data_IF_081338651706
#
_entry.id   IF_081338651706
#
_cell.length_a   1.000
_cell.length_b   1.000
_cell.length_c   1.000
_cell.angle_alpha   90.00
_cell.angle_beta   90.00
_cell.angle_gamma   90.00
#
_symmetry.space_group_name_H-M   'P 1'
#
loop_
_entity.id
_entity.type
_entity.pdbx_description
1 polymer ?
#
# COMPACT_ATOMS: atom_id res chain seq x y z
N UNK A 1 -0.57 1.90 -7.70
CA UNK A 1 -0.30 2.84 -6.48
C UNK A 1 0.73 3.69 -7.46
N UNK A 2 -0.06 4.90 -8.06
CA UNK A 2 0.66 6.01 -8.80
C UNK A 2 1.39 6.60 -7.40
N UNK A 3 2.93 6.35 -7.95
CA UNK A 3 4.16 6.73 -7.23
C UNK A 3 3.98 8.45 -7.86
N UNK A 4 4.49 8.97 -6.92
CA UNK A 4 4.55 10.55 -7.42
C UNK A 4 5.13 11.11 -8.37
N UNK A 5 4.45 11.84 -9.41
CA UNK A 5 5.19 12.56 -10.73
C UNK A 5 5.90 13.34 -10.52
N UNK A 6 7.03 13.66 -10.37
CA UNK A 6 8.21 15.02 -11.12
C UNK A 6 7.16 15.61 -12.08
N UNK A 7 6.58 16.68 -11.78
CA UNK A 7 5.96 18.00 -12.42
C UNK A 7 5.66 17.50 -14.19
N UNK A 8 5.23 16.52 -14.78
CA UNK A 8 4.86 16.22 -15.73
C UNK A 8 4.09 17.33 -16.49
N UNK A 9 3.80 18.38 -16.20
CA UNK A 9 2.73 19.65 -16.76
C UNK A 9 3.80 20.23 -17.90
N UNK A 10 5.44 20.79 -17.09
CA UNK A 10 6.55 21.22 -17.65
C UNK A 10 6.73 20.83 -18.86
N UNK A 11 6.75 19.54 -19.28
CA UNK A 11 7.43 18.96 -20.65
C UNK A 11 5.81 18.69 -21.34
N UNK A 12 4.58 18.90 -20.54
CA UNK A 12 3.57 18.55 -21.29
C UNK A 12 3.28 20.37 -22.29
N UNK A 13 3.68 21.47 -21.68
CA UNK A 13 3.75 22.55 -21.84
C UNK A 13 4.41 23.21 -22.82
N UNK A 14 5.84 22.50 -23.08
CA UNK A 14 6.79 22.68 -24.11
C UNK A 14 6.56 21.93 -24.99
N UNK A 15 5.87 20.59 -25.08
CA UNK A 15 5.90 20.28 -26.59
C UNK A 15 4.25 20.50 -27.05
N UNK A 16 3.46 21.64 -26.37
CA UNK A 16 2.24 22.30 -26.37
C UNK A 16 2.43 23.49 -27.53
N UNK A 17 3.72 24.18 -26.64
CA UNK A 17 4.11 25.23 -27.71
C UNK A 17 5.15 24.85 -28.79
N UNK A 18 5.70 23.97 -29.21
CA UNK A 18 6.34 23.74 -30.07
C UNK A 18 5.34 23.57 -31.22
N UNK A 19 4.26 22.49 -31.45
CA UNK A 19 3.09 22.32 -31.96
C UNK A 19 2.35 23.01 -32.55
N UNK A 20 1.89 23.91 -31.58
CA UNK A 20 1.13 25.19 -32.36
C UNK A 20 1.99 26.39 -33.50
N UNK A 21 3.26 26.26 -32.58
CA UNK A 21 4.17 27.65 -33.69
C UNK A 21 4.31 27.03 -35.20
N UNK A 22 4.49 25.87 -35.46
CA UNK A 22 4.63 24.97 -36.46
C UNK A 22 3.52 24.74 -37.81
N UNK A 23 1.78 25.36 -36.86
CA UNK A 23 1.12 25.22 -37.59
C UNK A 23 0.79 26.20 -38.38
N UNK A 24 0.64 27.41 -37.48
CA UNK A 24 0.40 28.92 -37.80
C UNK A 24 1.76 29.50 -39.01
N UNK A 25 2.86 28.81 -38.88
CA UNK A 25 3.73 29.63 -39.73
C UNK A 25 3.55 29.29 -41.60
N UNK A 26 2.87 28.31 -41.61
CA UNK A 26 2.46 28.29 -43.22
C UNK A 26 1.44 28.70 -44.04
N UNK A 27 1.08 29.51 -43.61
CA UNK A 27 -0.19 30.10 -44.20
C UNK A 27 -0.34 31.39 -43.93
N UNK A 28 1.05 32.17 -44.79
CA UNK A 28 1.05 33.45 -45.33
C UNK A 28 1.22 33.60 -46.65
N UNK A 29 -0.02 33.14 -47.25
CA UNK A 29 -0.07 33.88 -48.88
C UNK A 29 -0.56 35.26 -48.72
N UNK A 30 0.68 35.60 -49.38
CA UNK A 30 0.81 37.22 -49.87
C UNK A 30 -0.06 37.03 -51.49
N UNK A 31 -0.87 37.41 -51.27
CA UNK A 31 -1.42 37.76 -52.15
C UNK A 31 -1.89 39.03 -52.92
N UNK A 32 -1.13 39.69 -53.63
CA UNK A 32 -1.12 41.50 -54.08
C UNK A 32 -2.56 41.19 -55.37
N UNK A 33 -3.58 41.96 -54.55
CA UNK A 33 -5.02 42.28 -55.72
C UNK A 33 -6.23 41.85 -54.61
N UNK A 34 -6.97 42.73 -54.24
CA UNK A 34 -7.79 42.49 -53.44
C UNK A 34 -9.24 42.42 -53.73
N UNK A 35 -9.66 40.75 -53.90
CA UNK A 35 -10.80 40.29 -54.44
C UNK A 35 -11.02 39.19 -53.62
N UNK A 36 -11.39 38.74 -52.20
CA UNK A 36 -11.62 37.63 -51.71
C UNK A 36 -13.29 36.94 -52.22
N UNK A 37 -13.16 36.25 -52.95
CA UNK A 37 -14.12 35.06 -52.85
C UNK A 37 -14.43 34.30 -52.11
N UNK A 38 -15.18 34.34 -50.84
CA UNK A 38 -15.63 33.33 -49.72
C UNK A 38 -15.65 32.08 -50.22
N UNK A 39 -15.98 31.54 -51.32
CA UNK A 39 -16.20 30.10 -51.51
C UNK A 39 -15.20 29.28 -51.57
N UNK A 40 -13.55 29.98 -51.79
CA UNK A 40 -12.54 28.77 -51.62
C UNK A 40 -12.60 28.77 -50.07
N UNK A 41 -12.50 30.05 -49.29
CA UNK A 41 -12.48 29.25 -47.98
C UNK A 41 -13.63 28.11 -47.26
N UNK A 42 -14.37 28.52 -48.15
CA UNK A 42 -15.23 27.15 -46.90
C UNK A 42 -15.17 25.73 -47.85
N UNK A 43 -14.21 25.44 -48.75
CA UNK A 43 -13.92 24.75 -49.84
C UNK A 43 -12.52 23.29 -48.76
N UNK A 44 -11.87 24.87 -48.62
CA UNK A 44 -10.43 24.58 -47.39
C UNK A 44 -10.44 24.05 -46.19
N UNK A 45 -11.72 24.29 -45.59
CA UNK A 45 -12.00 24.42 -43.68
C UNK A 45 -12.46 23.14 -43.70
N UNK A 46 -13.56 22.50 -44.58
CA UNK A 46 -13.28 21.09 -44.50
C UNK A 46 -12.34 20.26 -44.46
N UNK A 47 -11.31 20.20 -45.37
CA UNK A 47 -9.52 19.66 -45.47
C UNK A 47 -9.24 19.85 -44.11
N UNK A 48 -9.29 21.17 -43.62
CA UNK A 48 -8.51 21.56 -42.38
C UNK A 48 -9.11 20.92 -41.45
N UNK A 49 -9.93 20.69 -40.78
CA UNK A 49 -11.06 20.08 -39.80
C UNK A 49 -11.00 18.68 -39.94
N UNK A 50 -10.71 18.13 -40.61
CA UNK A 50 -10.31 16.82 -41.13
C UNK A 50 -9.00 16.57 -40.54
N UNK A 51 -8.67 17.26 -40.91
CA UNK A 51 -6.79 16.85 -40.73
C UNK A 51 -6.47 17.46 -39.36
N UNK A 52 -7.40 18.36 -38.64
CA UNK A 52 -7.12 18.62 -37.42
C UNK A 52 -7.49 17.42 -36.75
N UNK A 53 -8.92 16.28 -36.97
CA UNK A 53 -9.63 15.72 -36.56
C UNK A 53 -8.87 14.27 -36.22
N UNK A 54 -7.92 14.07 -37.55
CA UNK A 54 -6.54 12.68 -37.32
C UNK A 54 -5.71 13.30 -36.54
N UNK A 55 -5.53 14.38 -36.61
CA UNK A 55 -4.15 14.42 -35.73
C UNK A 55 -4.49 14.43 -34.19
N UNK A 56 -5.69 15.01 -33.78
CA UNK A 56 -6.39 14.38 -32.31
C UNK A 56 -6.27 13.14 -32.16
N UNK A 57 -6.88 12.33 -33.09
CA UNK A 57 -7.13 10.80 -32.83
C UNK A 57 -5.94 10.09 -32.43
N UNK A 58 -4.72 10.87 -33.52
CA UNK A 58 -3.05 10.12 -33.65
C UNK A 58 -2.36 10.23 -32.58
N UNK A 59 -2.47 11.60 -32.04
CA UNK A 59 -1.95 11.69 -30.82
C UNK A 59 -2.36 11.32 -29.39
N UNK A 60 -3.90 10.86 -29.28
CA UNK A 60 -4.42 9.71 -28.37
C UNK A 60 -3.95 8.55 -28.06
N UNK A 61 -4.05 7.86 -29.65
CA UNK A 61 -3.44 6.92 -29.88
C UNK A 61 -1.78 6.37 -29.30
N UNK A 62 -0.92 7.01 -29.38
CA UNK A 62 -0.15 7.50 -29.12
C UNK A 62 0.31 7.86 -28.16
N UNK A 63 -0.34 8.61 -27.05
CA UNK A 63 -0.53 8.71 -25.76
C UNK A 63 -0.76 7.28 -24.73
N UNK A 64 -1.45 6.73 -25.66
CA UNK A 64 -1.87 5.03 -25.20
C UNK A 64 -1.32 4.30 -25.26
N UNK A 65 -0.52 4.17 -26.41
CA UNK A 65 0.52 2.97 -26.28
C UNK A 65 1.99 3.91 -25.82
N UNK A 66 2.36 5.22 -25.99
CA UNK A 66 3.01 5.29 -24.71
C UNK A 66 2.69 4.89 -23.29
N UNK A 67 1.84 5.15 -22.70
CA UNK A 67 1.24 4.62 -21.40
C UNK A 67 1.29 2.54 -21.10
N UNK A 68 1.49 2.69 -22.79
CA UNK A 68 1.20 0.94 -23.19
C UNK A 68 2.83 0.49 -23.06
N UNK A 69 3.52 0.91 -23.42
CA UNK A 69 4.80 0.71 -23.66
C UNK A 69 5.90 0.76 -22.33
N UNK A 70 5.60 1.36 -21.45
CA UNK A 70 6.05 1.42 -20.23
C UNK A 70 6.12 0.46 -19.16
N UNK A 71 5.35 -0.62 -19.43
CA UNK A 71 4.96 -1.99 -18.80
C UNK A 71 5.83 -2.51 -19.86
N UNK A 72 7.23 -2.44 -19.79
CA UNK A 72 8.12 -3.03 -19.78
C UNK A 72 8.51 -3.90 -18.45
N UNK A 73 7.87 -5.43 -19.08
CA UNK A 73 8.45 -5.95 -18.00
C UNK A 73 9.58 -6.25 -17.30
N UNK A 74 10.05 -5.69 -16.12
CA UNK A 74 11.50 -5.93 -15.62
C UNK A 74 11.43 -7.21 -15.37
N UNK A 75 12.10 -7.81 -15.66
CA UNK A 75 12.59 -9.60 -15.29
C UNK A 75 12.12 -9.89 -13.94
N UNK A 76 10.96 -10.50 -13.21
CA UNK A 76 11.11 -10.62 -12.01
C UNK A 76 12.62 -11.14 -11.65
N UNK A 77 13.03 -10.29 -10.59
CA UNK A 77 14.25 -11.19 -10.03
C UNK A 77 13.46 -12.32 -9.44
N UNK A 78 14.12 -13.59 -9.87
CA UNK A 78 13.41 -15.04 -8.98
C UNK A 78 13.31 -15.05 -7.39
N UNK A 79 12.54 -14.41 -6.66
CA UNK A 79 12.34 -13.91 -5.73
C UNK A 79 12.54 -15.48 -5.06
N UNK A 80 14.13 -15.15 -4.34
CA UNK A 80 14.23 -16.53 -3.36
C UNK A 80 13.34 -16.45 -2.47
N UNK A 81 11.80 -17.39 -2.46
CA UNK A 81 10.71 -17.87 -2.13
C UNK A 81 11.09 -18.53 -0.88
N UNK A 82 12.27 -19.03 -0.62
CA UNK A 82 12.60 -19.13 1.19
C UNK A 82 13.33 -18.28 2.16
N UNK A 83 13.12 -16.91 1.71
CA UNK A 83 13.52 -15.73 2.89
C UNK A 83 12.28 -15.89 3.89
N UNK A 84 12.89 -16.04 5.09
CA UNK A 84 12.54 -15.98 6.23
C UNK A 84 12.55 -14.30 6.87
N UNK A 85 11.54 -13.84 7.15
CA UNK A 85 11.50 -12.80 7.87
C UNK A 85 11.32 -13.37 9.35
N UNK A 86 12.18 -12.69 10.44
CA UNK A 86 12.27 -13.39 12.18
C UNK A 86 11.32 -12.01 13.17
N UNK A 87 10.47 -12.73 13.66
CA UNK A 87 9.99 -11.83 14.63
C UNK A 87 10.76 -12.39 15.77
N UNK A 88 11.08 -10.88 17.10
CA UNK A 88 11.40 -10.98 18.35
C UNK A 88 11.03 -9.99 19.39
N UNK A 89 11.49 -9.99 20.43
CA UNK A 89 11.06 -9.17 21.18
C UNK A 89 10.49 -9.94 23.09
N UNK A 90 10.59 -9.30 24.33
CA UNK A 90 10.36 -9.62 25.16
C UNK A 90 9.11 -9.03 25.91
N UNK A 91 8.23 -9.71 26.70
CA UNK A 91 6.96 -9.15 26.87
C UNK A 91 7.61 -8.97 28.77
N UNK A 92 7.13 -8.25 29.01
CA UNK A 92 7.17 -7.72 30.70
C UNK A 92 6.11 -7.32 31.37
N UNK A 93 5.50 -7.80 32.10
CA UNK A 93 4.87 -7.57 33.24
C UNK A 93 5.00 -6.79 34.82
N UNK A 94 5.10 -5.71 34.75
CA UNK A 94 5.81 -4.88 36.03
C UNK A 94 7.41 -5.10 35.84
N UNK A 95 8.25 -5.13 35.32
CA UNK A 95 9.33 -5.54 34.84
C UNK A 95 9.51 -6.96 34.95
N UNK A 96 8.93 -8.08 35.22
CA UNK A 96 8.88 -9.00 35.75
C UNK A 96 8.69 -9.67 33.89
N UNK A 97 9.20 -10.51 33.52
CA UNK A 97 8.97 -11.48 32.50
C UNK A 97 7.40 -12.23 32.11
N UNK A 98 6.91 -12.19 31.79
CA UNK A 98 5.81 -13.03 31.21
C UNK A 98 5.52 -13.89 30.39
N UNK A 99 5.85 -15.32 30.65
CA UNK A 99 5.46 -16.32 29.69
C UNK A 99 3.89 -16.92 29.72
N UNK A 100 2.79 -15.95 30.23
CA UNK A 100 1.56 -16.46 29.58
C UNK A 100 0.78 -15.28 28.91
N UNK A 101 1.59 -14.94 28.29
CA UNK A 101 1.01 -13.99 27.19
C UNK A 101 0.60 -14.92 25.46
N UNK A 102 -0.41 -14.79 24.95
CA UNK A 102 -0.52 -15.14 23.66
C UNK A 102 -0.25 -13.95 22.70
N UNK A 103 0.73 -14.12 22.26
CA UNK A 103 0.83 -13.37 20.60
C UNK A 103 0.40 -14.15 19.28
N UNK A 104 -0.18 -13.03 18.08
CA UNK A 104 -0.63 -13.64 17.12
C UNK A 104 0.00 -12.20 16.15
N UNK A 105 0.45 -12.88 14.97
CA UNK A 105 1.02 -12.48 13.85
C UNK A 105 -0.48 -12.19 12.97
N UNK A 106 -1.16 -10.64 12.86
CA UNK A 106 -2.43 -11.25 12.03
C UNK A 106 -2.11 -10.21 10.59
N UNK A 107 -2.77 -9.88 10.06
CA UNK A 107 -3.02 -9.41 8.43
C UNK A 107 -4.13 -9.04 8.08
N UNK A 108 -4.52 -7.71 8.17
CA UNK A 108 -5.08 -6.89 7.98
C UNK A 108 -5.65 -6.53 6.53
N UNK A 109 -6.12 -7.45 5.76
CA UNK A 109 -6.58 -7.77 4.18
C UNK A 109 -8.00 -7.34 4.14
N UNK A 110 -8.49 -7.84 3.12
CA UNK A 110 -10.22 -8.13 3.12
C UNK A 110 -10.94 -9.03 3.75
N UNK A 111 -9.94 -10.34 4.35
CA UNK A 111 -10.15 -10.91 5.33
C UNK A 111 -9.03 -10.94 6.53
N UNK A 112 -9.24 -10.79 7.65
CA UNK A 112 -8.45 -10.77 8.85
C UNK A 112 -7.81 -12.31 8.80
N UNK A 113 -6.65 -12.21 8.61
CA UNK A 113 -5.60 -13.85 8.62
C UNK A 113 -4.87 -13.89 9.55
N UNK A 114 -4.87 -14.83 10.97
CA UNK A 114 -3.80 -15.08 11.69
C UNK A 114 -2.61 -15.97 10.59
N UNK A 115 -1.26 -15.40 10.65
CA UNK A 115 -0.50 -16.16 10.08
C UNK A 115 0.66 -16.80 11.06
N UNK A 116 0.41 -16.57 11.87
CA UNK A 116 1.50 -16.51 13.18
C UNK A 116 1.16 -17.16 14.49
N UNK A 117 0.89 -17.91 15.53
CA UNK A 117 0.72 -17.39 17.03
C UNK A 117 1.77 -18.11 17.65
N UNK A 118 2.17 -17.57 18.95
CA UNK A 118 3.26 -18.22 19.37
C UNK A 118 3.09 -17.61 21.23
N UNK A 119 3.71 -18.56 22.13
CA UNK A 119 3.84 -18.24 23.30
C UNK A 119 5.22 -17.70 23.62
N UNK A 120 5.42 -17.01 24.55
CA UNK A 120 6.62 -16.32 24.83
C UNK A 120 7.45 -17.55 25.92
N UNK A 121 8.89 -17.83 25.97
CA UNK A 121 9.92 -18.44 26.51
C UNK A 121 9.77 -18.15 28.49
N UNK A 122 10.00 -18.83 29.39
CA UNK A 122 10.11 -18.51 30.54
C UNK A 122 10.74 -17.34 31.21
N UNK A 123 11.79 -16.48 29.79
CA UNK A 123 11.84 -15.30 30.21
C UNK A 123 11.32 -14.18 29.23
N UNK A 124 10.22 -14.56 29.53
CA UNK A 124 9.08 -13.42 28.19
C UNK A 124 9.55 -13.37 26.79
N UNK A 125 10.58 -13.76 26.14
CA UNK A 125 11.32 -13.76 25.04
C UNK A 125 10.12 -14.74 24.30
N UNK A 126 10.13 -14.22 23.34
CA UNK A 126 8.89 -14.80 21.83
C UNK A 126 9.96 -14.22 20.79
N UNK A 127 9.85 -15.70 19.87
CA UNK A 127 10.01 -15.77 18.48
C UNK A 127 9.56 -16.37 17.50
N UNK A 128 9.43 -16.12 16.38
CA UNK A 128 8.48 -16.91 15.55
C UNK A 128 9.00 -16.43 13.94
N UNK A 129 9.38 -17.04 12.93
CA UNK A 129 9.25 -17.41 11.16
C UNK A 129 9.13 -17.48 10.63
N UNK A 130 8.31 -16.27 10.07
CA UNK A 130 7.41 -16.23 8.78
C UNK A 130 8.04 -15.90 7.37
N UNK A 131 7.31 -16.42 6.58
CA UNK A 131 8.09 -16.65 5.27
C UNK A 131 7.88 -14.99 4.64
N UNK A 132 8.21 -14.48 4.10
CA UNK A 132 8.63 -13.08 3.53
C UNK A 132 7.26 -12.64 2.60
N UNK A 133 6.88 -14.13 1.53
CA UNK A 133 5.92 -14.18 0.38
C UNK A 133 4.16 -14.21 1.34
N UNK A 134 4.49 -14.10 2.66
CA UNK A 134 3.16 -14.30 3.55
C UNK A 134 2.92 -12.62 4.01
N UNK A 135 4.23 -11.84 3.86
CA UNK A 135 4.49 -10.82 4.38
C UNK A 135 4.15 -9.42 3.23
N UNK A 136 3.78 -9.68 2.20
CA UNK A 136 3.94 -8.94 0.48
C UNK A 136 2.94 -8.04 0.57
N UNK A 137 1.69 -7.86 0.78
CA UNK A 137 0.75 -6.69 0.82
C UNK A 137 -0.38 -6.86 1.92
N UNK A 138 -0.49 -5.94 2.58
CA UNK A 138 -1.13 -5.44 3.72
C UNK A 138 -0.96 -4.84 4.85
N UNK A 139 -1.57 -4.61 5.61
CA UNK A 139 -1.03 -4.10 6.96
C UNK A 139 -1.17 -4.82 7.96
N UNK A 140 0.23 -5.38 8.77
CA UNK A 140 0.37 -6.26 9.68
C UNK A 140 0.10 -5.74 10.72
N UNK A 141 -0.42 -6.74 11.89
CA UNK A 141 -0.44 -5.96 13.47
C UNK A 141 0.16 -7.20 14.20
N UNK A 142 0.66 -7.29 15.33
CA UNK A 142 0.72 -7.72 16.45
C UNK A 142 -0.39 -7.81 17.45
N UNK A 143 -0.64 -8.59 17.92
CA UNK A 143 -2.50 -9.36 18.51
C UNK A 143 -1.50 -9.69 19.86
N UNK A 144 -1.60 -9.33 21.12
CA UNK A 144 -0.75 -9.40 22.37
C UNK A 144 -2.18 -10.03 23.16
N UNK A 145 -2.45 -10.86 23.64
CA UNK A 145 -3.53 -11.38 25.13
C UNK A 145 -3.26 -11.91 25.94
N UNK A 146 -2.95 -11.11 27.37
CA UNK A 146 -2.13 -11.31 28.09
C UNK A 146 -3.29 -10.88 29.74
N UNK A 147 -3.04 -11.41 30.47
CA UNK A 147 -3.44 -11.53 32.00
C UNK A 147 -3.11 -10.81 33.31
N UNK A 148 -1.42 -10.04 32.56
CA UNK A 148 -0.91 -8.97 33.47
C UNK A 148 -1.61 -8.04 34.01
N UNK A 149 -1.60 -8.09 35.51
CA UNK A 149 -2.75 -7.07 36.25
C UNK A 149 -3.68 -7.47 36.64
N UNK A 150 -4.11 -8.20 35.85
CA UNK A 150 -5.63 -9.10 35.94
C UNK A 150 -5.85 -9.93 37.21
N UNK A 151 -6.95 -9.76 38.39
CA UNK A 151 -7.32 -10.59 39.47
C UNK A 151 -7.80 -12.10 38.84
N UNK A 152 -8.37 -11.66 38.09
CA UNK A 152 -10.04 -12.83 37.77
C UNK A 152 -9.00 -13.65 36.45
N UNK A 153 -9.20 -15.25 36.60
CA UNK A 153 -8.38 -15.58 35.88
C UNK A 153 -9.34 -16.11 34.71
N UNK A 154 -10.58 -15.48 34.36
CA UNK A 154 -11.87 -15.47 33.32
C UNK A 154 -11.40 -14.10 32.43
N UNK A 155 -10.34 -13.78 32.55
CA UNK A 155 -10.82 -12.31 32.03
C UNK A 155 -9.28 -11.99 31.87
N UNK A 156 -9.23 -11.29 30.37
CA UNK A 156 -7.94 -11.00 29.90
C UNK A 156 -7.57 -9.26 28.85
N UNK A 157 -6.84 -9.02 29.21
CA UNK A 157 -6.31 -7.59 28.16
C UNK A 157 -5.98 -8.23 26.82
N UNK A 158 -6.52 -7.34 25.81
CA UNK A 158 -6.33 -7.60 24.50
C UNK A 158 -5.86 -6.11 23.96
N UNK A 159 -4.75 -6.23 23.04
CA UNK A 159 -4.17 -4.94 22.33
C UNK A 159 -3.30 -5.26 21.26
N UNK A 160 -3.22 -4.53 20.14
CA UNK A 160 -2.97 -4.55 18.87
C UNK A 160 -1.90 -3.67 18.72
N UNK A 161 -0.34 -3.96 18.19
CA UNK A 161 0.56 -3.23 17.83
C UNK A 161 1.11 -3.17 16.13
N UNK A 162 0.38 -2.14 15.61
CA UNK A 162 0.62 -2.25 14.29
C UNK A 162 2.33 -2.38 13.97
N UNK A 163 2.74 -3.22 12.53
CA UNK A 163 3.95 -3.42 12.54
C UNK A 163 4.26 -2.74 11.02
N UNK A 164 5.32 -1.69 10.53
CA UNK A 164 5.83 -1.36 9.53
C UNK A 164 6.68 -2.57 8.62
N UNK A 165 6.27 -3.57 8.14
CA UNK A 165 7.04 -5.16 7.44
C UNK A 165 7.47 -4.51 5.87
N UNK A 166 6.52 -3.48 5.83
CA UNK A 166 6.42 -3.20 4.33
C UNK A 166 7.94 -2.48 3.71
N UNK A 167 8.63 -1.81 5.12
CA UNK A 167 9.51 -0.59 4.73
C UNK A 167 10.86 -1.98 5.17
N UNK A 168 10.93 -2.95 6.31
CA UNK A 168 11.80 -3.68 6.50
C UNK A 168 11.96 -4.61 5.02
N UNK A 169 10.85 -5.51 4.20
CA UNK A 169 11.27 -5.70 3.61
C UNK A 169 12.01 -4.92 2.17
N UNK A 170 11.49 -4.26 1.93
CA UNK A 170 11.96 -3.41 1.03
C UNK A 170 13.37 -2.66 1.09
N UNK A 171 14.18 -2.88 2.48
CA UNK A 171 15.32 -2.74 3.05
C UNK A 171 16.51 -3.95 3.09
N UNK A 172 15.30 -5.28 2.40
CA UNK A 172 16.29 -6.33 2.61
C UNK A 172 16.57 -6.78 3.89
N UNK A 173 15.98 -6.46 5.16
CA UNK A 173 16.32 -6.53 6.71
C UNK A 173 15.54 -8.12 6.73
N UNK A 174 15.89 -8.68 7.73
CA UNK A 174 15.43 -10.69 7.36
C UNK A 174 15.25 -10.01 9.46
N UNK A 175 15.33 -9.23 9.87
CA UNK A 175 14.76 -9.36 11.32
C UNK A 175 14.03 -8.46 11.80
N UNK A 176 13.43 -8.45 12.43
CA UNK A 176 12.45 -7.54 12.81
C UNK A 176 12.00 -7.85 14.36
N UNK A 177 12.82 -6.80 14.80
CA UNK A 177 12.94 -6.38 16.72
C UNK A 177 12.15 -5.91 17.64
N UNK A 178 10.99 -5.97 18.19
CA UNK A 178 10.07 -5.22 18.57
C UNK A 178 10.81 -4.62 20.16
N UNK A 179 12.05 -5.33 20.96
CA UNK A 179 12.93 -5.32 21.62
C UNK A 179 11.84 -5.46 23.09
N UNK A 180 11.55 -4.93 24.11
CA UNK A 180 10.48 -4.65 25.07
C UNK A 180 9.54 -4.25 25.03
N UNK A 181 8.55 -5.20 25.56
CA UNK A 181 6.65 -4.96 25.22
C UNK A 181 7.09 -4.39 26.96
N UNK A 182 6.22 -3.67 27.32
CA UNK A 182 5.63 -3.88 28.80
C UNK A 182 4.06 -3.37 28.89
N UNK A 183 3.67 -4.90 29.33
CA UNK A 183 2.08 -5.03 29.65
C UNK A 183 1.57 -4.23 30.62
N UNK A 184 2.11 -3.48 31.07
CA UNK A 184 1.68 -2.44 32.60
C UNK A 184 0.85 -1.61 31.20
N UNK A 185 2.01 -0.68 30.32
CA UNK A 185 1.42 0.39 29.63
C UNK A 185 0.26 0.34 29.41
N UNK A 186 -0.44 1.24 29.11
CA UNK A 186 -2.02 1.59 28.51
C UNK A 186 -1.38 1.80 26.84
N UNK A 187 -2.10 1.21 26.11
CA UNK A 187 -2.12 1.07 24.20
C UNK A 187 -3.48 1.17 23.80
N UNK A 188 -3.15 2.23 22.97
CA UNK A 188 -4.52 2.57 21.87
C UNK A 188 -5.07 1.18 21.46
N UNK A 189 -6.37 1.34 21.71
CA UNK A 189 -7.29 0.45 21.43
C UNK A 189 -7.47 -0.81 22.49
N UNK A 190 -6.45 -0.41 23.27
CA UNK A 190 -7.10 -1.59 24.56
C UNK A 190 -8.52 -1.86 24.84
N UNK A 191 -8.55 -3.59 24.96
CA UNK A 191 -9.85 -3.99 25.37
C UNK A 191 -9.23 -4.84 26.56
N UNK A 192 -10.58 -4.62 27.44
CA UNK A 192 -10.86 -5.53 28.95
C UNK A 192 -11.80 -6.58 28.10
N UNK A 193 -11.72 -8.03 28.37
CA UNK A 193 -12.49 -9.04 27.90
C UNK A 193 -12.75 -9.99 29.06
N UNK A 194 -13.92 -10.31 29.17
CA UNK A 194 -14.12 -11.18 30.71
C UNK A 194 -14.98 -12.18 29.81
N UNK A 195 -14.79 -13.61 29.73
CA UNK A 195 -15.62 -14.65 29.25
C UNK A 195 -17.14 -14.71 30.22
N UNK A 196 -18.14 -14.39 29.41
CA UNK A 196 -19.33 -14.17 30.29
C UNK A 196 -19.52 -16.08 29.96
N UNK A 197 -18.92 -17.15 30.66
CA UNK A 197 -19.28 -18.28 30.79
C UNK A 197 -19.66 -18.77 32.15
N UNK A 198 -21.21 -18.74 32.70
CA UNK A 198 -21.78 -19.14 33.00
C UNK A 198 -23.34 -18.57 33.33
N UNK A 199 -24.02 -18.31 32.29
CA UNK A 199 -25.29 -18.75 32.53
C UNK A 199 -25.79 -19.88 33.25
N UNK A 200 -26.22 -19.28 34.64
CA UNK A 200 -26.96 -20.50 35.26
C UNK A 200 -27.64 -20.93 34.74
N UNK A 201 -27.71 -22.35 34.36
CA UNK A 201 -28.91 -23.54 34.25
C UNK A 201 -28.43 -24.14 35.47
N UNK A 202 -28.67 -23.72 35.97
CA UNK A 202 -29.35 -24.65 37.55
C UNK A 202 -30.90 -24.88 37.22
N UNK A 203 -31.16 -25.81 36.44
CA UNK A 203 -32.64 -26.22 36.36
C UNK A 203 -32.21 -27.23 37.58
N UNK A 204 -33.17 -26.69 38.91
CA UNK A 204 -33.25 -27.31 40.36
C UNK A 204 -33.80 -28.43 39.00
N UNK A 205 -33.20 -29.39 39.86
CA UNK A 205 -34.04 -30.83 40.68
C UNK A 205 -34.24 -31.06 42.09
#
# INVERSE_FOLDING_TARGET
MCGDIPDSNVKLSLCWKFFISKSLLTEQFTNRKGQFSFNVLMANSERIIMKLAISIVLFNIFNILQCYRLIHYRPRNVVNTNTMLNFSGTLMCKGVPDNMVKISLGCKNILKSFIAKEFPNRRGQFFFNVRKNQCRIGSYFLLIEHHCKIFQPKCFIRFFIPLNIGAYIKNSKNSYNLNYIDLVKHYNGQQFLCSKQYNKVFNRN
#
